data_IF_950926749320
#
_entry.id   IF_950926749320
#
_cell.length_a   1.000
_cell.length_b   1.000
_cell.length_c   1.000
_cell.angle_alpha   90.00
_cell.angle_beta   90.00
_cell.angle_gamma   90.00
#
_symmetry.space_group_name_H-M   'P 1'
#
loop_
_entity.id
_entity.type
_entity.pdbx_description
1 polymer ?
#
# COMPACT_ATOMS: atom_id res chain seq x y z
N UNK A 1 -1.34 -9.48 -11.51
CA UNK A 1 -1.47 -9.24 -10.13
C UNK A 1 -1.13 -7.53 -9.71
N UNK A 2 -1.94 -7.42 -9.24
CA UNK A 2 -1.92 -5.82 -8.61
C UNK A 2 -2.25 -5.87 -7.17
N UNK A 3 -1.60 -4.46 -6.37
CA UNK A 3 -1.80 -4.75 -4.86
C UNK A 3 -2.55 -3.01 -5.07
N UNK A 4 -3.54 -2.49 -4.67
CA UNK A 4 -4.75 -1.42 -4.03
C UNK A 4 -4.41 -1.24 -2.43
N UNK A 5 -3.87 0.17 -1.72
CA UNK A 5 -3.89 0.33 -0.49
C UNK A 5 -4.75 1.71 -0.77
N UNK A 6 -5.34 1.34 0.46
CA UNK A 6 -5.89 3.18 0.95
C UNK A 6 -4.81 3.92 1.50
N UNK A 7 -5.23 5.60 0.90
CA UNK A 7 -4.05 6.16 1.46
C UNK A 7 -4.34 6.80 2.50
N UNK A 8 -5.32 6.84 3.42
CA UNK A 8 -5.39 6.89 4.68
C UNK A 8 -6.05 5.29 5.62
N UNK A 9 -4.66 4.97 5.83
CA UNK A 9 -4.34 3.97 6.84
C UNK A 9 -4.32 4.10 8.09
N UNK A 10 -4.60 3.40 9.58
CA UNK A 10 -4.61 3.77 10.81
C UNK A 10 -3.52 3.03 10.97
N UNK A 11 -2.56 3.79 11.85
CA UNK A 11 -1.30 3.54 12.51
C UNK A 11 -1.58 3.17 13.81
N UNK A 12 -1.40 2.21 13.80
CA UNK A 12 -1.18 1.26 15.48
C UNK A 12 0.19 1.50 16.00
N UNK A 13 0.19 1.97 17.18
CA UNK A 13 1.12 1.50 18.08
C UNK A 13 1.76 0.78 18.75
N UNK A 14 1.05 -0.21 18.67
CA UNK A 14 1.59 -1.46 19.04
C UNK A 14 2.06 -2.22 17.92
N UNK A 15 3.31 -3.14 18.23
CA UNK A 15 3.94 -4.43 17.23
C UNK A 15 3.36 -4.98 16.61
N UNK A 16 3.62 -5.12 15.46
CA UNK A 16 2.50 -6.30 14.58
C UNK A 16 0.89 -5.07 14.36
N UNK A 17 1.00 -4.23 13.77
CA UNK A 17 -0.41 -3.36 13.54
C UNK A 17 -0.58 -3.61 12.47
N UNK A 18 -1.86 -3.00 11.88
CA UNK A 18 -2.30 -2.86 10.53
C UNK A 18 -1.12 -2.43 9.60
N UNK A 19 -0.30 -1.56 9.72
CA UNK A 19 0.73 -0.38 9.03
C UNK A 19 1.67 -1.40 8.85
N UNK A 20 1.85 -2.40 9.91
CA UNK A 20 3.07 -3.09 9.49
C UNK A 20 3.22 -4.09 8.82
N UNK A 21 2.00 -4.86 8.56
CA UNK A 21 1.40 -5.72 7.65
C UNK A 21 1.41 -5.48 6.27
N UNK A 22 0.86 -3.92 5.98
CA UNK A 22 0.83 -3.26 5.14
C UNK A 22 1.79 -2.82 4.37
N UNK A 23 2.73 -2.78 4.86
CA UNK A 23 4.09 -2.34 4.55
C UNK A 23 5.21 -3.76 4.35
N UNK A 24 5.01 -4.20 4.69
CA UNK A 24 5.70 -5.16 4.64
C UNK A 24 4.68 -6.34 3.47
N UNK A 25 3.71 -6.09 3.18
CA UNK A 25 2.91 -6.31 1.88
C UNK A 25 2.93 -5.42 0.61
N UNK A 26 3.55 -4.15 0.93
CA UNK A 26 4.29 -3.20 0.14
C UNK A 26 5.84 -3.49 -0.55
N UNK A 27 6.54 -4.17 0.18
CA UNK A 27 7.61 -4.39 0.23
C UNK A 27 8.07 -5.85 -0.52
N UNK A 28 7.31 -6.82 -0.53
CA UNK A 28 6.73 -7.99 -0.83
C UNK A 28 6.38 -8.06 -2.17
N UNK A 29 5.46 -6.60 -2.77
CA UNK A 29 5.03 -6.03 -3.72
C UNK A 29 6.42 -5.82 -4.83
N UNK A 30 6.67 -5.19 -4.22
CA UNK A 30 8.09 -4.00 -4.55
C UNK A 30 9.08 -5.51 -5.39
N UNK A 31 9.54 -6.27 -3.84
CA UNK A 31 10.28 -7.55 -4.14
C UNK A 31 9.98 -8.11 -5.29
N UNK A 32 8.24 -8.57 -5.71
CA UNK A 32 8.07 -9.02 -7.04
C UNK A 32 7.70 -8.56 -7.77
N UNK A 33 8.14 -7.17 -8.40
CA UNK A 33 7.88 -5.99 -9.36
C UNK A 33 6.43 -5.95 -9.53
N UNK A 34 5.73 -6.40 -8.73
CA UNK A 34 3.76 -5.94 -8.50
C UNK A 34 3.68 -4.63 -8.86
N UNK A 35 2.61 -4.32 -8.94
CA UNK A 35 2.15 -2.80 -9.53
C UNK A 35 1.46 -2.22 -7.71
N UNK A 36 1.94 -1.53 -7.30
CA UNK A 36 1.32 -0.71 -6.30
C UNK A 36 0.92 0.64 -6.40
N UNK A 37 -0.73 0.74 -6.14
CA UNK A 37 -1.36 1.59 -6.08
C UNK A 37 -2.06 1.98 -5.24
N UNK A 38 -2.01 3.59 -4.97
CA UNK A 38 -2.58 4.30 -3.73
C UNK A 38 -3.99 4.87 -4.30
N UNK A 39 -5.17 3.96 -3.98
CA UNK A 39 -6.34 4.32 -4.23
C UNK A 39 -7.24 5.23 -3.19
N UNK A 40 -8.48 5.19 -3.51
CA UNK A 40 -9.46 6.12 -2.42
C UNK A 40 -9.06 5.45 -1.05
N UNK A 41 -10.19 6.30 -0.07
CA UNK A 41 -10.25 6.32 1.30
C UNK A 41 -11.18 4.04 1.73
N UNK A 42 -10.87 3.72 3.07
CA UNK A 42 -10.78 2.61 3.21
C UNK A 42 -12.60 2.35 3.13
N UNK A 43 -13.73 3.46 3.00
CA UNK A 43 -14.87 3.13 3.52
C UNK A 43 -15.03 3.12 2.11
N UNK A 44 -14.46 3.73 0.72
CA UNK A 44 -14.85 4.22 -0.53
C UNK A 44 -14.17 2.64 -1.14
N UNK A 45 -12.89 2.16 -1.05
CA UNK A 45 -12.67 0.82 -1.37
C UNK A 45 -13.41 -0.38 -0.95
N UNK A 46 -13.98 -0.35 0.77
CA UNK A 46 -14.55 -1.35 0.88
C UNK A 46 -16.00 -1.08 0.22
N UNK A 47 -16.52 -0.39 -0.50
CA UNK A 47 -17.83 0.41 -1.05
C UNK A 47 -17.65 -0.30 -2.49
N UNK A 48 -16.69 -0.23 -2.78
CA UNK A 48 -16.32 -0.31 -4.32
C UNK A 48 -16.39 -2.18 -4.55
N UNK A 49 -16.12 -2.78 -3.57
CA UNK A 49 -16.11 -4.38 -3.23
C UNK A 49 -16.83 -4.72 -2.69
N UNK A 50 -17.90 -4.26 -2.39
CA UNK A 50 -19.40 -4.36 -2.16
C UNK A 50 -19.52 -4.74 -0.91
N UNK A 51 -18.75 -4.60 0.10
CA UNK A 51 -18.13 -4.74 1.23
C UNK A 51 -18.61 -3.29 2.38
N UNK A 52 -19.38 -3.52 3.46
CA UNK A 52 -19.78 -2.82 4.18
C UNK A 52 -18.71 -2.21 5.86
N UNK A 53 -17.38 -3.02 5.12
CA UNK A 53 -16.64 -2.47 5.96
C UNK A 53 -15.42 -2.15 5.29
N UNK A 54 -14.34 -1.08 6.60
CA UNK A 54 -13.45 -0.17 5.90
C UNK A 54 -12.24 -1.66 5.51
N UNK A 55 -11.61 -1.17 4.19
CA UNK A 55 -10.77 -2.20 4.04
C UNK A 55 -9.03 -1.09 3.56
N UNK A 56 -8.23 -1.95 3.91
CA UNK A 56 -7.00 -0.91 3.91
C UNK A 56 -6.37 -1.52 2.91
N UNK A 57 -6.49 -2.60 2.48
CA UNK A 57 -5.87 -2.93 1.00
C UNK A 57 -6.32 -4.11 0.53
N UNK A 58 -6.08 -4.22 -0.95
CA UNK A 58 -6.76 -5.34 -1.44
C UNK A 58 -5.64 -5.66 -2.79
N UNK A 59 -5.48 -7.11 -3.32
CA UNK A 59 -4.98 -7.65 -3.90
C UNK A 59 -5.93 -8.24 -4.98
N UNK A 60 -5.67 -7.84 -6.43
CA UNK A 60 -6.20 -8.10 -7.67
C UNK A 60 -5.25 -9.14 -8.28
N UNK A 61 -6.29 -10.38 -7.88
CA UNK A 61 -5.13 -11.39 -8.87
C UNK A 61 -5.48 -11.56 -9.93
N UNK A 62 -6.77 -11.46 -10.35
CA UNK A 62 -7.28 -11.75 -11.90
C UNK A 62 -8.27 -10.29 -12.38
N UNK A 63 -7.87 -10.03 -13.85
CA UNK A 63 -8.77 -9.11 -14.21
C UNK A 63 -9.51 -9.33 -15.50
N UNK A 64 -10.28 -10.62 -15.09
CA UNK A 64 -11.04 -11.02 -16.55
C UNK A 64 -12.43 -10.21 -16.58
N UNK A 65 -12.57 -9.40 -17.74
CA UNK A 65 -13.80 -8.72 -17.90
C UNK A 65 -13.51 -7.03 -17.79
N UNK A 66 -12.26 -7.15 -17.27
CA UNK A 66 -11.84 -5.46 -17.22
C UNK A 66 -10.31 -5.23 -17.85
N UNK A 67 -10.12 -6.16 -19.14
CA UNK A 67 -8.87 -6.63 -19.12
C UNK A 67 -8.20 -4.56 -19.85
N UNK A 68 -9.11 -3.98 -20.65
CA UNK A 68 -8.74 -2.68 -21.04
C UNK A 68 -8.59 -1.62 -20.37
N UNK A 69 -9.30 -1.31 -19.52
CA UNK A 69 -9.46 -0.88 -17.96
C UNK A 69 -8.11 -0.99 -17.49
N UNK A 70 -8.27 -2.08 -17.45
CA UNK A 70 -6.50 -2.24 -16.69
C UNK A 70 -5.14 -2.15 -17.45
N UNK A 71 -5.23 -2.54 -18.63
CA UNK A 71 -4.44 -2.00 -19.52
C UNK A 71 -3.71 -0.40 -19.42
N UNK A 72 -4.88 0.22 -19.59
CA UNK A 72 -4.83 1.74 -19.43
C UNK A 72 -4.27 2.47 -17.86
N UNK A 73 -4.45 1.66 -17.14
CA UNK A 73 -4.32 1.79 -15.41
C UNK A 73 -2.88 1.12 -15.40
N UNK A 74 -2.41 0.17 -15.67
CA UNK A 74 -1.04 0.20 -15.87
C UNK A 74 0.12 0.61 -16.61
N UNK A 75 -0.57 1.57 -17.79
CA UNK A 75 0.17 1.93 -18.80
C UNK A 75 0.35 3.98 -17.87
N UNK A 76 -1.02 4.10 -17.29
CA UNK A 76 -1.28 5.35 -16.07
C UNK A 76 -0.06 4.99 -14.48
N UNK A 77 -0.03 3.87 -14.60
CA UNK A 77 0.76 3.55 -13.51
C UNK A 77 2.62 3.39 -13.46
N UNK A 78 2.93 3.03 -15.04
CA UNK A 78 4.22 2.94 -15.25
C UNK A 78 4.57 4.41 -15.17
N UNK A 79 3.93 5.29 -16.10
CA UNK A 79 4.28 6.62 -16.60
C UNK A 79 4.51 7.71 -14.59
N UNK A 80 4.14 7.33 -14.00
CA UNK A 80 3.77 7.86 -12.09
C UNK A 80 4.83 7.09 -11.64
N UNK A 81 5.35 5.66 -12.16
CA UNK A 81 6.19 5.42 -11.06
C UNK A 81 7.65 5.07 -11.80
N UNK A 82 7.78 5.22 -12.74
CA UNK A 82 9.29 6.14 -13.56
C UNK A 82 10.07 7.46 -12.84
N UNK A 83 8.92 8.13 -12.26
CA UNK A 83 10.02 9.12 -11.23
C UNK A 83 9.24 9.10 -10.19
N UNK A 84 9.75 7.66 -8.48
CA UNK A 84 9.07 8.07 -7.93
C UNK A 84 8.90 8.89 -7.54
N UNK A 85 7.76 9.43 -6.87
CA UNK A 85 7.70 10.94 -5.77
C UNK A 85 8.49 10.39 -4.62
N UNK A 86 8.74 11.42 -3.92
CA UNK A 86 9.59 10.84 -2.38
C UNK A 86 8.30 10.08 -1.29
N UNK A 87 8.27 8.75 -1.37
CA UNK A 87 7.91 8.05 -0.77
C UNK A 87 7.21 9.07 0.58
N UNK A 88 6.18 9.30 0.89
CA UNK A 88 6.22 9.78 2.36
C UNK A 88 7.07 8.57 3.28
N UNK A 89 7.95 8.99 3.54
CA UNK A 89 8.82 8.41 4.33
C UNK A 89 8.28 8.36 5.90
N UNK A 90 7.20 7.46 5.98
CA UNK A 90 6.95 7.16 7.55
C UNK A 90 7.70 6.12 8.09
N UNK A 91 8.91 5.67 7.24
CA UNK A 91 10.00 4.89 7.77
C UNK A 91 11.11 5.98 8.17
N UNK A 92 11.41 7.22 8.28
CA UNK A 92 12.13 7.89 8.75
C UNK A 92 11.84 8.60 10.30
N UNK A 93 10.24 8.31 10.57
CA UNK A 93 10.21 8.77 12.00
C UNK A 93 9.59 7.92 13.37
N UNK A 94 10.21 6.44 12.92
CA UNK A 94 10.60 5.85 13.72
C UNK A 94 12.07 4.83 13.86
N UNK A 95 12.97 5.55 12.87
CA UNK A 95 14.34 5.47 13.57
C UNK A 95 15.49 6.24 14.67
N UNK A 96 14.76 7.65 14.87
CA UNK A 96 15.19 8.70 15.68
C UNK A 96 14.29 8.26 16.80
N UNK A 97 14.49 7.07 17.65
CA UNK A 97 14.67 7.08 19.37
C UNK A 97 15.27 5.69 19.62
N UNK A 98 16.45 4.58 18.69
CA UNK A 98 16.83 3.49 19.09
C UNK A 98 18.11 4.25 19.46
N UNK A 99 18.85 5.18 19.77
CA UNK A 99 19.96 5.65 20.27
C UNK A 99 19.66 6.60 21.52
N UNK A 100 19.11 6.32 22.42
CA UNK A 100 19.33 6.51 23.53
C UNK A 100 19.46 5.49 24.37
N UNK A 101 20.65 5.29 24.76
CA UNK A 101 21.48 4.64 26.46
C UNK A 101 21.32 3.20 26.92
N UNK A 102 22.52 2.25 26.28
CA UNK A 102 23.30 1.84 27.15
C UNK A 102 23.12 0.22 27.82
N UNK A 103 23.90 -0.99 27.16
CA UNK A 103 23.84 -1.98 27.89
C UNK A 103 25.56 -1.07 28.64
N UNK A 104 25.86 -1.49 29.95
CA UNK A 104 25.85 -3.15 30.41
C UNK A 104 25.29 -2.37 31.42
#
# INVERSE_FOLDING_TARGET
VCLLVAYNIDECAAEGGLDDKVMELIDLARLHNTPVIFSLSKRKLGKALLKTIRVSCVGVYNVDGANELWADLKKKVAALQANPPPQPDCVTAALEMSECTVLP
#
